data_IF_832100756489
#
_entry.id   IF_832100756489
#
_cell.length_a   1.000
_cell.length_b   1.000
_cell.length_c   1.000
_cell.angle_alpha   90.00
_cell.angle_beta   90.00
_cell.angle_gamma   90.00
#
_symmetry.space_group_name_H-M   'P 1'
#
loop_
_entity.id
_entity.type
_entity.pdbx_description
1 polymer ?
#
# COMPACT_ATOMS: atom_id res chain seq x y z
N UNK A 1 -12.81 -9.30 -25.51
CA UNK A 1 -11.37 -8.43 -25.36
C UNK A 1 -11.81 -7.20 -24.40
N UNK A 2 -13.20 -6.26 -25.11
CA UNK A 2 -13.40 -5.39 -23.85
C UNK A 2 -13.94 -5.52 -22.32
N UNK A 3 -14.90 -6.55 -22.74
CA UNK A 3 -15.61 -6.82 -21.62
C UNK A 3 -14.44 -7.75 -20.62
N UNK A 4 -14.07 -8.75 -21.53
CA UNK A 4 -12.69 -9.61 -20.66
C UNK A 4 -11.35 -8.37 -19.83
N UNK A 5 -11.55 -7.86 -20.61
CA UNK A 5 -10.25 -6.37 -19.80
C UNK A 5 -10.86 -5.91 -18.19
N UNK A 6 -12.51 -5.50 -18.03
CA UNK A 6 -13.14 -5.39 -17.39
C UNK A 6 -13.38 -5.93 -16.36
N UNK A 7 -13.84 -7.19 -16.65
CA UNK A 7 -13.61 -8.53 -15.75
C UNK A 7 -12.69 -8.49 -14.84
N UNK A 8 -11.26 -8.61 -15.52
CA UNK A 8 -10.51 -8.62 -15.10
C UNK A 8 -10.12 -7.21 -13.94
N UNK A 9 -10.07 -6.54 -14.66
CA UNK A 9 -9.71 -5.08 -13.55
C UNK A 9 -10.60 -5.14 -12.20
N UNK A 10 -11.62 -5.41 -12.31
CA UNK A 10 -13.06 -5.87 -11.16
C UNK A 10 -12.58 -6.54 -10.54
N UNK A 11 -12.29 -7.81 -11.19
CA UNK A 11 -12.02 -9.01 -9.52
C UNK A 11 -10.31 -8.59 -8.94
N UNK A 12 -9.38 -7.88 -9.70
CA UNK A 12 -8.51 -7.76 -9.10
C UNK A 12 -8.30 -6.46 -8.42
N UNK A 13 -9.17 -5.48 -8.20
CA UNK A 13 -9.36 -4.17 -7.56
C UNK A 13 -10.31 -4.63 -6.40
N UNK A 14 -10.83 -5.59 -6.62
CA UNK A 14 -12.02 -6.33 -5.46
C UNK A 14 -11.15 -7.13 -4.89
N UNK A 15 -10.07 -7.76 -5.74
CA UNK A 15 -9.00 -8.71 -4.72
C UNK A 15 -7.92 -7.89 -3.50
N UNK A 16 -7.58 -6.52 -4.38
CA UNK A 16 -7.01 -5.98 -3.38
C UNK A 16 -7.80 -5.21 -2.27
N UNK A 17 -9.43 -4.72 -2.27
CA UNK A 17 -9.89 -4.21 -1.42
C UNK A 17 -10.11 -5.11 0.15
N UNK A 18 -10.14 -6.75 -0.37
CA UNK A 18 -10.42 -7.30 0.25
C UNK A 18 -9.09 -7.94 1.09
N UNK A 19 -7.95 -7.94 0.35
CA UNK A 19 -6.74 -8.32 1.05
C UNK A 19 -6.14 -6.98 2.40
N UNK A 20 -6.72 -5.69 1.64
CA UNK A 20 -6.32 -4.68 2.61
C UNK A 20 -7.14 -4.86 4.11
N UNK A 21 -8.92 -4.86 3.83
CA UNK A 21 -9.50 -5.31 4.94
C UNK A 21 -8.93 -6.53 5.83
N UNK A 22 -8.72 -7.67 5.16
CA UNK A 22 -7.58 -8.58 6.07
C UNK A 22 -6.67 -8.45 6.80
N UNK A 23 -5.50 -7.43 6.44
CA UNK A 23 -4.26 -6.45 6.52
C UNK A 23 -4.81 -5.84 8.25
N UNK A 24 -5.55 -5.03 8.16
CA UNK A 24 -6.09 -4.06 8.90
C UNK A 24 -6.61 -5.04 9.94
N UNK A 25 -7.45 -6.53 9.90
CA UNK A 25 -7.81 -7.26 10.90
C UNK A 25 -6.38 -8.02 11.21
N UNK A 26 -5.14 -8.24 10.66
CA UNK A 26 -4.20 -8.81 11.16
C UNK A 26 -3.35 -8.32 12.25
N UNK A 27 -3.32 -6.60 11.64
CA UNK A 27 -2.97 -5.69 13.00
C UNK A 27 -3.38 -5.75 13.55
N UNK A 28 -4.70 -5.32 13.52
CA UNK A 28 -5.35 -5.58 14.76
C UNK A 28 -5.26 -6.86 15.64
N UNK A 29 -5.20 -7.70 15.26
CA UNK A 29 -5.04 -8.85 15.99
C UNK A 29 -3.55 -9.15 16.86
N UNK A 30 -2.70 -8.24 15.90
CA UNK A 30 -1.21 -8.54 16.57
C UNK A 30 -0.83 -7.39 17.66
N UNK A 31 -1.90 -6.10 17.69
CA UNK A 31 -2.27 -5.07 19.11
C UNK A 31 -2.78 -6.10 20.07
N UNK A 32 -3.54 -6.58 19.83
CA UNK A 32 -4.20 -8.07 21.05
C UNK A 32 -3.05 -9.11 21.56
N UNK A 33 -2.00 -9.48 20.68
CA UNK A 33 -1.30 -10.47 20.84
C UNK A 33 0.17 -10.24 21.55
N UNK A 34 0.63 -9.00 20.83
CA UNK A 34 1.58 -7.67 21.61
C UNK A 34 1.29 -7.21 23.36
N UNK A 35 -0.18 -6.94 23.14
CA UNK A 35 -0.36 -6.59 24.97
C UNK A 35 -0.76 -7.87 25.48
N UNK A 36 -1.03 -8.69 24.97
CA UNK A 36 -0.83 -10.24 26.23
C UNK A 36 0.05 -10.78 26.19
N UNK A 37 0.76 -10.63 25.69
CA UNK A 37 2.74 -10.92 25.37
C UNK A 37 3.21 -10.13 26.53
N UNK A 38 2.90 -9.36 27.10
CA UNK A 38 3.65 -7.86 27.94
C UNK A 38 4.45 -7.10 27.21
N UNK A 39 4.77 -7.45 26.05
CA UNK A 39 5.12 -6.33 24.86
C UNK A 39 4.40 -5.11 24.70
N UNK A 40 4.17 -4.47 25.43
CA UNK A 40 2.78 -3.25 25.17
C UNK A 40 3.65 -2.47 24.07
N UNK A 41 4.99 -2.09 24.29
CA UNK A 41 5.67 -1.30 23.33
C UNK A 41 5.03 -1.55 22.12
N UNK A 42 4.98 -2.22 21.38
CA UNK A 42 4.75 -2.98 20.30
C UNK A 42 3.86 -2.32 19.83
N UNK A 43 2.37 -2.90 20.40
CA UNK A 43 0.93 -2.65 20.59
C UNK A 43 0.77 -1.47 20.36
N UNK A 44 1.65 -0.38 20.76
CA UNK A 44 1.10 1.07 21.19
C UNK A 44 1.72 1.65 19.49
N UNK A 45 2.67 0.95 19.09
CA UNK A 45 3.66 1.59 17.95
C UNK A 45 2.71 1.27 16.88
N UNK A 46 2.04 -0.42 16.56
CA UNK A 46 1.25 -0.04 15.48
C UNK A 46 0.26 0.49 15.94
N UNK A 47 -0.96 1.03 17.44
CA UNK A 47 -2.12 1.54 17.34
C UNK A 47 -1.95 2.57 16.50
N UNK A 48 -0.96 3.55 17.28
CA UNK A 48 -0.28 4.43 16.71
C UNK A 48 -0.26 5.05 14.86
N UNK A 49 0.55 3.94 14.57
CA UNK A 49 0.54 4.03 12.81
C UNK A 49 -0.70 3.46 12.36
N UNK A 50 -1.42 2.91 12.77
CA UNK A 50 -3.17 2.66 12.34
C UNK A 50 -4.09 4.29 12.34
N UNK A 51 -3.85 4.96 13.57
CA UNK A 51 -4.33 5.90 14.00
C UNK A 51 -3.73 6.98 12.99
N UNK A 52 -2.26 6.92 13.25
CA UNK A 52 -2.04 8.06 11.94
C UNK A 52 -2.22 7.97 10.41
N UNK A 53 -2.46 7.16 9.85
CA UNK A 53 -2.94 6.40 8.73
C UNK A 53 -4.06 6.98 8.86
N UNK A 54 -5.24 6.55 9.51
CA UNK A 54 -6.65 7.03 9.59
C UNK A 54 -6.81 9.09 9.61
N UNK A 55 -5.48 9.38 10.25
CA UNK A 55 -6.14 10.79 10.62
C UNK A 55 -5.53 11.35 9.11
N UNK A 56 -4.50 10.81 8.35
CA UNK A 56 -4.04 11.55 6.97
C UNK A 56 -5.39 11.30 6.12
N UNK A 57 -5.59 10.11 5.89
CA UNK A 57 -7.08 9.84 5.09
C UNK A 57 -7.93 10.29 5.41
N UNK A 58 -8.83 10.50 6.79
CA UNK A 58 -9.23 11.84 7.15
C UNK A 58 -9.53 13.16 6.68
N UNK A 59 -7.93 14.01 6.88
CA UNK A 59 -7.59 15.26 5.93
C UNK A 59 -7.80 14.75 4.47
N UNK A 60 -7.22 13.71 4.07
CA UNK A 60 -7.51 14.08 2.39
C UNK A 60 -8.78 13.66 2.14
N UNK A 61 -10.02 12.78 3.15
CA UNK A 61 -11.35 12.73 2.49
C UNK A 61 -12.30 14.22 2.69
N UNK A 62 -11.67 15.10 3.35
CA UNK A 62 -12.25 16.56 3.47
C UNK A 62 -11.43 17.58 2.85
N UNK A 63 -10.19 17.24 2.16
CA UNK A 63 -9.77 18.17 1.13
C UNK A 63 -9.92 17.61 -0.36
N UNK A 64 -10.15 16.43 -0.97
CA UNK A 64 -11.01 15.64 -2.08
C UNK A 64 -12.49 16.18 -2.07
N UNK A 65 -13.09 16.53 -0.88
CA UNK A 65 -14.60 16.91 -0.75
C UNK A 65 -14.89 17.65 -0.25
N UNK A 66 -14.04 19.37 -0.15
CA UNK A 66 -14.69 20.26 0.14
C UNK A 66 -15.25 21.49 -0.21
N UNK A 67 -15.80 21.02 -1.43
CA UNK A 67 -16.54 21.52 -2.55
C UNK A 67 -18.18 20.77 -2.77
N UNK A 68 -18.10 19.57 -2.06
CA UNK A 68 -19.41 18.82 -1.70
C UNK A 68 -20.28 19.28 -1.04
N UNK A 69 -21.58 18.57 -0.95
CA UNK A 69 -22.70 18.51 0.15
C UNK A 69 -21.54 18.20 1.68
N UNK A 70 -21.75 18.27 2.73
CA UNK A 70 -21.35 18.25 4.16
C UNK A 70 -21.64 16.75 4.38
N UNK A 71 -22.92 16.19 4.12
CA UNK A 71 -23.36 14.93 3.97
C UNK A 71 -22.88 14.10 3.37
N UNK A 72 -22.09 14.06 2.40
CA UNK A 72 -21.20 12.97 1.40
C UNK A 72 -20.05 13.40 2.25
N UNK A 73 -19.60 14.01 2.80
CA UNK A 73 -17.80 14.35 3.90
C UNK A 73 -18.02 13.83 4.97
N UNK A 74 -19.18 13.43 5.63
CA UNK A 74 -19.37 12.41 6.47
C UNK A 74 -19.77 11.41 6.52
N UNK A 75 -20.20 10.98 5.10
CA UNK A 75 -20.18 9.43 4.69
C UNK A 75 -18.79 8.99 4.37
N UNK A 76 -17.80 9.82 3.38
CA UNK A 76 -16.57 9.48 3.46
C UNK A 76 -16.11 9.52 4.84
N UNK A 77 -15.84 10.33 5.34
CA UNK A 77 -15.59 10.11 7.36
C UNK A 77 -15.42 8.71 7.69
N UNK A 78 -17.04 8.10 7.28
CA UNK A 78 -17.47 7.12 8.67
C UNK A 78 -17.03 5.83 7.74
N UNK A 79 -16.63 5.63 6.34
CA UNK A 79 -16.39 4.64 5.63
C UNK A 79 -14.74 4.22 5.72
N UNK A 80 -13.98 5.86 6.45
CA UNK A 80 -12.82 5.54 6.45
C UNK A 80 -12.35 5.26 8.57
N UNK A 81 -13.35 5.80 8.76
CA UNK A 81 -13.41 4.93 10.23
C UNK A 81 -14.02 3.64 10.43
N UNK A 82 -14.47 3.27 9.46
CA UNK A 82 -15.34 1.47 9.71
C UNK A 82 -14.66 0.57 8.52
N UNK A 83 -13.02 0.94 7.95
CA UNK A 83 -11.96 0.51 7.56
C UNK A 83 -12.96 0.10 6.26
N UNK A 84 -13.68 0.83 5.70
CA UNK A 84 -14.36 0.32 4.49
C UNK A 84 -13.98 0.77 3.32
N UNK A 85 -13.27 1.79 3.73
CA UNK A 85 -13.12 3.11 2.22
C UNK A 85 -12.09 2.25 1.46
N UNK A 86 -11.52 1.21 1.39
CA UNK A 86 -10.33 0.25 0.36
C UNK A 86 -11.73 -0.50 -0.49
N UNK A 87 -12.60 -0.72 0.09
CA UNK A 87 -13.51 -1.84 -0.98
C UNK A 87 -14.64 -1.10 -1.40
N UNK A 88 -14.65 0.15 -0.96
CA UNK A 88 -15.71 1.37 -1.19
C UNK A 88 -15.43 1.90 -2.66
N UNK A 89 -13.99 2.48 -2.41
CA UNK A 89 -13.19 3.03 -3.38
C UNK A 89 -13.22 1.94 -4.91
N UNK A 90 -12.65 0.75 -4.49
CA UNK A 90 -12.58 -0.32 -5.64
C UNK A 90 -13.59 -0.57 -6.12
N UNK A 91 -14.37 -0.73 -5.64
CA UNK A 91 -16.02 -1.12 -5.84
C UNK A 91 -16.12 0.21 -6.94
N UNK A 92 -16.22 1.51 -6.32
CA UNK A 92 -16.58 2.57 -7.34
C UNK A 92 -15.62 3.11 -8.74
N UNK A 93 -14.42 2.32 -8.31
CA UNK A 93 -12.97 2.51 -9.60
C UNK A 93 -13.91 1.63 -10.79
N UNK A 94 -13.84 0.39 -10.03
CA UNK A 94 -14.69 -1.03 -11.17
C UNK A 94 -15.87 -0.66 -12.04
N UNK A 95 -17.04 0.07 -11.47
CA UNK A 95 -18.25 0.76 -12.04
C UNK A 95 -17.94 1.81 -12.89
N UNK A 96 -16.76 2.20 -12.90
CA UNK A 96 -16.23 3.51 -14.38
C UNK A 96 -17.13 4.51 -13.67
N UNK A 97 -17.33 4.83 -12.40
CA UNK A 97 -18.59 6.21 -12.03
C UNK A 97 -18.02 7.40 -12.00
N UNK A 98 -18.73 8.20 -12.78
CA UNK A 98 -18.36 9.21 -13.29
C UNK A 98 -17.61 10.26 -12.81
N UNK A 99 -16.49 10.96 -12.59
CA UNK A 99 -16.40 11.94 -12.14
C UNK A 99 -17.58 13.01 -11.71
N UNK A 100 -17.58 12.70 -9.79
CA UNK A 100 -18.09 13.67 -9.62
C UNK A 100 -17.97 15.13 -9.26
N UNK A 101 -18.84 15.95 -10.02
CA UNK A 101 -18.67 17.30 -10.40
C UNK A 101 -18.43 17.77 -9.17
N UNK A 102 -17.08 18.42 -8.99
CA UNK A 102 -16.39 19.73 -8.06
C UNK A 102 -15.34 18.23 -6.96
N UNK A 103 -15.13 16.84 -7.42
CA UNK A 103 -14.06 16.26 -7.02
C UNK A 103 -12.47 16.96 -7.39
N UNK A 104 -11.24 16.70 -6.07
CA UNK A 104 -10.32 17.66 -6.72
C UNK A 104 -9.51 16.76 -7.61
N UNK A 105 -9.97 15.59 -6.92
CA UNK A 105 -9.09 13.92 -7.96
C UNK A 105 -10.13 13.22 -8.82
N UNK A 106 -9.97 12.58 -9.72
CA UNK A 106 -10.70 11.18 -10.34
C UNK A 106 -11.28 9.84 -9.18
N UNK A 107 -11.68 9.16 -9.35
CA UNK A 107 -11.85 8.26 -8.26
C UNK A 107 -10.77 7.19 -8.32
N UNK A 108 -10.33 7.02 -9.37
CA UNK A 108 -8.90 6.03 -9.43
C UNK A 108 -8.00 6.94 -8.93
N UNK A 109 -7.49 7.64 -9.14
CA UNK A 109 -6.76 8.41 -8.61
C UNK A 109 -6.64 8.81 -7.18
N UNK A 110 -7.95 8.69 -6.29
CA UNK A 110 -8.47 9.11 -5.02
C UNK A 110 -7.57 7.51 -4.37
N UNK A 111 -8.48 6.91 -5.14
CA UNK A 111 -8.14 5.38 -4.57
C UNK A 111 -6.40 5.23 -4.58
N UNK A 112 -5.57 5.02 -5.19
CA UNK A 112 -4.53 5.37 -5.43
C UNK A 112 -3.58 5.95 -4.46
N UNK A 113 -3.98 7.36 -4.22
CA UNK A 113 -3.39 8.29 -2.94
C UNK A 113 -4.39 7.88 -1.72
N UNK A 114 -5.36 7.41 -1.53
CA UNK A 114 -5.80 6.25 -0.39
C UNK A 114 -4.36 5.54 0.30
N UNK A 115 -4.32 4.38 -0.70
CA UNK A 115 -3.77 3.50 -0.77
C UNK A 115 -2.34 3.90 -0.81
N UNK A 116 -1.43 4.75 -1.16
CA UNK A 116 -0.45 5.14 -0.51
C UNK A 116 -0.15 5.75 0.61
N UNK A 117 -1.12 6.51 1.06
CA UNK A 117 -1.08 7.16 2.58
C UNK A 117 -0.86 5.69 3.30
N UNK A 118 -1.85 4.30 2.91
CA UNK A 118 -2.17 3.13 3.86
C UNK A 118 -0.60 2.68 4.33
N UNK A 119 -0.24 2.43 2.76
CA UNK A 119 1.17 1.69 2.21
C UNK A 119 2.53 2.53 3.31
N UNK A 120 2.77 3.72 3.47
CA UNK A 120 3.15 4.75 4.06
C UNK A 120 3.08 4.75 5.55
N UNK A 121 1.69 5.19 5.76
CA UNK A 121 1.65 5.50 7.06
C UNK A 121 1.36 4.39 8.37
N UNK A 122 0.96 3.17 7.50
CA UNK A 122 0.56 1.96 8.55
C UNK A 122 1.46 0.74 8.08
N UNK A 123 1.33 0.89 6.71
CA UNK A 123 2.02 -1.21 6.54
C UNK A 123 3.24 -1.24 6.47
N UNK A 124 4.06 -0.16 5.48
CA UNK A 124 5.74 -0.34 5.81
C UNK A 124 6.09 -0.15 7.38
N UNK A 125 5.62 0.63 7.95
CA UNK A 125 5.79 0.94 9.54
C UNK A 125 5.29 -0.47 10.15
N UNK A 126 3.80 -0.96 9.97
CA UNK A 126 3.71 -1.94 10.47
C UNK A 126 4.75 -3.06 10.82
N UNK A 127 4.24 -3.64 9.78
CA UNK A 127 5.72 -4.78 9.30
C UNK A 127 7.07 -4.24 9.53
N UNK A 128 7.69 -3.33 9.48
CA UNK A 128 8.84 -3.06 10.63
C UNK A 128 9.00 -3.31 11.92
N UNK A 129 8.02 -2.94 12.42
CA UNK A 129 7.56 -3.44 14.23
C UNK A 129 7.77 -4.78 14.59
N UNK A 130 6.69 -5.68 13.38
CA UNK A 130 6.41 -6.79 13.41
C UNK A 130 8.10 -7.54 13.33
N UNK A 131 8.35 -7.42 12.05
CA UNK A 131 9.62 -8.25 11.62
C UNK A 131 10.70 -7.86 13.21
N UNK A 132 10.91 -6.51 12.91
CA UNK A 132 11.58 -5.95 14.49
C UNK A 132 11.14 -7.21 16.08
N UNK A 133 10.03 -7.18 16.58
CA UNK A 133 9.80 -7.93 17.50
C UNK A 133 9.72 -9.41 17.34
N UNK A 134 9.78 -10.10 15.83
CA UNK A 134 10.43 -10.86 15.54
C UNK A 134 11.67 -11.33 16.27
N UNK A 135 12.30 -11.17 15.14
CA UNK A 135 13.77 -10.86 15.24
C UNK A 135 14.86 -10.86 16.99
N UNK A 136 14.04 -9.88 17.18
CA UNK A 136 14.75 -9.71 18.74
C UNK A 136 14.19 -10.39 19.51
N UNK A 137 13.41 -11.41 19.25
CA UNK A 137 13.28 -12.21 20.29
C UNK A 137 12.13 -12.25 21.17
N UNK A 138 11.71 -11.12 20.99
CA UNK A 138 10.16 -10.27 22.06
C UNK A 138 8.81 -11.11 21.72
N UNK A 139 8.84 -11.31 20.46
CA UNK A 139 7.40 -12.49 19.83
C UNK A 139 7.84 -13.03 18.98
N UNK A 140 8.34 -14.53 19.21
CA UNK A 140 8.33 -15.53 18.25
C UNK A 140 7.09 -16.60 17.75
N UNK A 141 5.31 -15.95 17.94
CA UNK A 141 4.45 -16.35 17.48
C UNK A 141 4.69 -16.72 15.95
N UNK A 142 4.04 -18.01 15.76
CA UNK A 142 3.50 -18.04 14.23
C UNK A 142 2.16 -16.94 13.60
N UNK A 143 2.01 -16.27 15.02
CA UNK A 143 1.36 -15.29 14.12
C UNK A 143 1.44 -14.07 13.73
N UNK A 144 2.99 -13.66 14.15
CA UNK A 144 3.53 -12.80 13.68
C UNK A 144 3.69 -12.80 12.83
N UNK A 145 4.70 -14.19 12.37
CA UNK A 145 4.79 -14.28 10.63
C UNK A 145 3.69 -14.43 9.88
N UNK A 146 2.68 -14.88 10.06
CA UNK A 146 1.50 -15.16 9.34
C UNK A 146 1.06 -13.35 8.89
N UNK A 147 0.70 -12.22 10.28
CA UNK A 147 0.77 -10.93 9.83
C UNK A 147 1.15 -10.27 8.84
N UNK A 148 2.90 -10.68 9.49
CA UNK A 148 4.08 -9.86 8.10
C UNK A 148 3.66 -10.75 6.98
N UNK A 149 3.19 -11.92 6.63
CA UNK A 149 3.09 -12.18 4.97
C UNK A 149 2.05 -11.48 4.43
N UNK A 150 1.03 -11.60 5.00
CA UNK A 150 -0.34 -10.54 4.79
C UNK A 150 -0.02 -8.98 4.62
N UNK A 151 0.56 -8.48 5.35
CA UNK A 151 1.24 -6.86 5.05
C UNK A 151 2.02 -6.58 4.01
N UNK A 152 3.02 -7.50 3.73
CA UNK A 152 4.31 -7.94 2.84
C UNK A 152 3.35 -7.94 1.67
N UNK A 153 2.52 -9.38 1.29
CA UNK A 153 1.57 -9.72 0.21
C UNK A 153 0.67 -8.14 0.15
N UNK A 154 0.10 -7.15 1.10
CA UNK A 154 -1.07 -6.31 0.61
C UNK A 154 -0.29 -5.01 0.23
N UNK A 155 0.71 -4.63 0.48
CA UNK A 155 2.05 -3.81 -0.21
C UNK A 155 2.21 -4.19 -1.45
N UNK A 156 2.50 -5.58 -1.30
CA UNK A 156 3.31 -5.52 -3.19
C UNK A 156 2.04 -5.79 -4.22
N UNK A 157 0.83 -6.32 -3.40
CA UNK A 157 0.00 -6.27 -4.64
C UNK A 157 -1.08 -5.00 -4.96
N UNK A 158 -0.68 -3.73 -3.95
CA UNK A 158 -1.05 -2.16 -4.15
C UNK A 158 0.25 -1.69 -5.07
N UNK A 159 1.35 -1.93 -4.75
CA UNK A 159 2.44 -1.37 -5.20
C UNK A 159 2.41 -1.97 -6.90
N UNK A 160 2.19 -2.84 -7.26
CA UNK A 160 1.81 -3.80 -8.47
C UNK A 160 0.70 -3.41 -9.12
N UNK A 161 -0.34 -2.58 -8.55
CA UNK A 161 -1.60 -2.49 -9.15
C UNK A 161 -1.50 -0.66 -9.64
N UNK A 162 -0.10 -0.17 -8.52
CA UNK A 162 -0.72 1.12 -9.34
C UNK A 162 0.48 1.10 -10.16
N UNK A 163 1.14 -0.02 -9.94
CA UNK A 163 2.47 0.25 -11.36
C UNK A 163 1.47 0.05 -12.75
N UNK A 164 0.72 -1.28 -12.28
CA UNK A 164 0.06 -1.69 -13.87
C UNK A 164 -0.92 -0.61 -14.50
N UNK A 165 -1.25 -0.19 -13.51
CA UNK A 165 -2.51 0.80 -13.86
C UNK A 165 -1.78 2.50 -14.33
N UNK A 166 -1.12 2.85 -13.79
CA UNK A 166 0.23 3.68 -14.38
C UNK A 166 0.33 3.59 -15.83
N UNK A 167 1.31 2.04 -15.90
CA UNK A 167 1.63 1.15 -17.37
C UNK A 167 0.17 1.41 -18.49
N UNK A 168 -0.60 0.87 -17.56
CA UNK A 168 -1.56 0.70 -19.21
C UNK A 168 -2.19 2.29 -19.13
N UNK A 169 -2.26 3.36 -18.91
CA UNK A 169 -2.40 4.89 -19.31
C UNK A 169 -2.10 4.83 -20.72
N UNK A 170 -2.88 5.12 -21.36
CA UNK A 170 -2.57 5.58 -22.99
C UNK A 170 -1.59 6.85 -22.83
N UNK A 171 -1.78 7.56 -22.01
CA UNK A 171 -0.75 9.09 -22.18
C UNK A 171 0.12 9.30 -21.43
N UNK A 172 0.13 8.14 -20.67
CA UNK A 172 1.41 8.43 -19.76
C UNK A 172 2.34 7.27 -20.68
N UNK A 173 1.83 6.21 -21.29
CA UNK A 173 2.92 5.94 -22.10
C UNK A 173 3.29 6.70 -23.42
N UNK A 174 1.99 7.50 -24.06
CA UNK A 174 2.52 8.34 -24.96
C UNK A 174 4.02 9.24 -24.25
N UNK A 175 4.17 9.44 -23.83
CA UNK A 175 4.99 10.83 -23.07
C UNK A 175 6.35 9.93 -22.40
N UNK A 176 6.36 8.85 -22.48
CA UNK A 176 7.35 8.47 -21.53
C UNK A 176 7.28 6.81 -22.30
N UNK A 177 7.45 6.58 -23.85
CA UNK A 177 7.36 4.96 -24.21
C UNK A 177 8.77 4.24 -24.10
N UNK A 178 9.72 4.86 -23.63
CA UNK A 178 10.69 4.16 -23.01
C UNK A 178 10.54 3.33 -21.43
N UNK A 179 10.04 4.13 -20.66
CA UNK A 179 9.61 3.49 -19.59
C UNK A 179 8.52 2.78 -19.39
N UNK A 180 7.33 2.79 -20.11
CA UNK A 180 6.14 2.34 -19.93
C UNK A 180 5.94 1.40 -21.30
N UNK A 181 4.56 0.68 -21.04
CA UNK A 181 4.69 -0.18 -22.58
C UNK A 181 4.70 -1.90 -21.92
N UNK A 182 5.62 -2.07 -20.80
CA UNK A 182 6.48 -3.53 -20.55
C UNK A 182 4.63 -4.52 -19.86
N UNK A 183 4.19 -3.96 -19.87
CA UNK A 183 2.62 -4.63 -19.92
C UNK A 183 1.57 -4.46 -21.28
N UNK A 184 1.96 -5.95 -21.75
CA UNK A 184 1.33 -6.35 -23.15
C UNK A 184 -0.03 -6.24 -23.38
N UNK A 185 -0.45 -6.35 -24.44
CA UNK A 185 -1.92 -6.39 -24.65
C UNK A 185 -2.69 -6.91 -24.44
N UNK A 186 -2.55 -8.50 -24.41
CA UNK A 186 -2.89 -9.40 -24.58
C UNK A 186 -3.24 -10.53 -23.09
N UNK A 187 -4.76 -10.17 -22.76
CA UNK A 187 -5.42 -10.85 -21.63
C UNK A 187 -4.23 -11.47 -20.80
N UNK A 188 -4.51 -12.90 -21.31
CA UNK A 188 -3.41 -13.89 -20.70
C UNK A 188 -1.84 -13.43 -20.23
N UNK A 189 -1.13 -12.67 -21.55
CA UNK A 189 0.19 -12.30 -20.93
C UNK A 189 0.03 -10.92 -19.76
N UNK A 190 -0.90 -10.25 -19.68
CA UNK A 190 -1.13 -9.10 -18.84
C UNK A 190 -0.83 -9.63 -17.43
N UNK A 191 -2.16 -10.96 -17.20
CA UNK A 191 -1.97 -11.53 -15.93
C UNK A 191 -0.78 -12.22 -15.16
N UNK A 192 0.23 -12.65 -16.48
CA UNK A 192 1.41 -13.20 -16.27
C UNK A 192 2.53 -12.02 -15.94
N UNK A 193 2.47 -10.86 -16.35
CA UNK A 193 3.38 -9.94 -16.18
C UNK A 193 2.95 -9.95 -14.62
N UNK A 194 1.68 -9.38 -14.59
CA UNK A 194 1.20 -8.73 -13.08
C UNK A 194 2.16 -9.71 -12.24
N UNK A 195 1.54 -11.59 -12.06
CA UNK A 195 2.26 -11.88 -11.16
C UNK A 195 3.70 -12.16 -10.78
N UNK A 196 4.48 -11.66 -12.29
CA UNK A 196 6.00 -11.53 -11.98
C UNK A 196 6.17 -10.33 -11.40
N UNK A 197 5.50 -9.26 -11.54
CA UNK A 197 5.60 -7.15 -10.89
C UNK A 197 5.35 -8.17 -9.18
N UNK A 198 4.17 -8.85 -9.19
CA UNK A 198 3.59 -9.04 -6.94
C UNK A 198 4.79 -9.35 -6.88
N UNK A 199 5.14 -11.08 -7.34
CA UNK A 199 6.07 -11.47 -6.58
C UNK A 199 7.51 -10.97 -6.68
N UNK A 200 7.99 -10.34 -7.84
CA UNK A 200 9.10 -9.10 -7.53
C UNK A 200 9.21 -8.19 -6.51
N UNK A 201 7.75 -7.56 -6.47
CA UNK A 201 7.88 -6.96 -5.08
C UNK A 201 7.57 -7.22 -4.07
N UNK A 202 6.73 -8.59 -3.88
CA UNK A 202 6.67 -8.83 -2.56
C UNK A 202 8.31 -9.58 -1.81
N UNK A 203 9.22 -9.73 -2.95
CA UNK A 203 10.10 -10.38 -2.64
C UNK A 203 11.19 -8.87 -1.87
N UNK A 204 10.71 -7.97 -2.83
CA UNK A 204 11.66 -6.37 -2.69
C UNK A 204 11.03 -5.77 -1.38
N UNK A 205 10.07 -5.49 -0.95
CA UNK A 205 9.23 -5.55 0.39
C UNK A 205 9.91 -6.42 1.29
N UNK A 206 9.80 -7.50 1.48
CA UNK A 206 10.22 -8.60 2.13
C UNK A 206 11.72 -8.24 2.62
N UNK A 207 12.46 -8.40 1.57
CA UNK A 207 14.09 -8.07 1.75
C UNK A 207 14.51 -6.84 2.57
N UNK A 208 13.65 -5.53 1.96
CA UNK A 208 13.80 -4.52 2.87
C UNK A 208 13.35 -4.46 4.41
N UNK A 209 12.31 -4.95 4.21
CA UNK A 209 12.01 -4.78 5.67
C UNK A 209 12.56 -5.93 6.93
N UNK A 210 13.07 -6.80 6.39
CA UNK A 210 13.85 -8.13 6.75
C UNK A 210 15.22 -7.31 7.04
N UNK A 211 15.63 -6.54 5.73
CA UNK A 211 17.11 -5.88 6.03
C UNK A 211 17.16 -4.71 7.31
N UNK A 212 16.05 -4.06 7.10
CA UNK A 212 16.07 -2.56 8.04
C UNK A 212 15.94 -3.22 9.66
N UNK A 213 14.89 -4.25 9.79
CA UNK A 213 14.33 -4.73 11.12
C UNK A 213 15.80 -5.65 11.40
N UNK A 214 16.83 -5.95 11.22
CA UNK A 214 18.13 -6.45 11.25
C UNK A 214 18.89 -5.83 11.82
N UNK A 215 19.21 -4.49 10.80
CA UNK A 215 20.47 -3.44 11.50
C UNK A 215 19.59 -2.54 12.59
N UNK A 216 18.18 -2.65 12.82
CA UNK A 216 17.36 -1.86 14.38
C UNK A 216 17.57 -2.74 15.54
N UNK A 217 17.84 -4.46 14.60
CA UNK A 217 18.38 -4.79 16.14
C UNK A 217 19.19 -5.18 16.97
N UNK A 218 20.44 -4.42 16.01
CA UNK A 218 21.91 -4.24 16.37
C UNK A 218 22.19 -2.38 16.57
N UNK A 219 21.76 -1.59 16.24
CA UNK A 219 21.38 -0.66 16.48
C UNK A 219 20.46 0.26 15.41
N UNK A 220 20.03 1.32 16.38
CA UNK A 220 19.77 2.68 15.32
C UNK A 220 20.41 3.16 14.60
N UNK A 221 21.51 3.26 14.70
CA UNK A 221 22.73 3.73 13.77
C UNK A 221 22.98 3.47 12.79
N UNK A 222 22.96 1.81 12.56
CA UNK A 222 23.18 1.13 11.63
C UNK A 222 22.18 0.97 10.48
N UNK A 223 20.92 0.81 10.97
CA UNK A 223 19.82 1.19 10.34
C UNK A 223 19.58 2.80 9.34
N UNK A 224 19.65 3.92 10.18
CA UNK A 224 19.89 4.69 9.17
C UNK A 224 21.22 5.04 8.33
N UNK A 225 22.38 4.30 8.79
CA UNK A 225 23.13 4.05 8.20
C UNK A 225 22.85 3.28 6.49
N UNK A 226 22.38 2.04 6.88
CA UNK A 226 21.77 1.39 5.54
C UNK A 226 21.03 2.24 4.97
N UNK A 227 19.56 2.59 5.57
CA UNK A 227 18.36 3.75 4.93
C UNK A 227 19.36 4.64 3.32
N UNK A 228 20.50 5.55 4.57
CA UNK A 228 20.84 6.50 4.43
C UNK A 228 22.14 6.54 2.91
N UNK A 229 22.93 4.95 2.89
CA UNK A 229 23.41 4.65 1.61
C UNK A 229 22.40 3.98 0.57
N UNK A 230 21.51 3.57 1.01
CA UNK A 230 20.64 2.87 -0.18
C UNK A 230 19.50 4.19 -1.40
N UNK A 231 19.28 4.87 -0.16
CA UNK A 231 19.16 6.21 -0.98
C UNK A 231 20.03 7.51 -1.77
N UNK A 232 20.96 7.10 -1.27
CA UNK A 232 22.31 7.69 -1.84
C UNK A 232 22.36 7.66 -3.21
N UNK A 233 22.87 6.29 -2.73
CA UNK A 233 22.99 5.23 -4.26
C UNK A 233 21.81 5.62 -5.37
N UNK A 234 20.50 5.23 -5.15
CA UNK A 234 19.77 5.61 -6.15
C UNK A 234 19.63 6.82 -6.40
N UNK A 235 19.77 7.89 -5.65
CA UNK A 235 19.91 9.62 -6.10
C UNK A 235 21.09 9.42 -6.97
N UNK A 236 22.29 9.01 -6.67
CA UNK A 236 23.51 9.63 -7.19
C UNK A 236 23.57 8.77 -8.45
N UNK A 237 22.63 7.48 -8.67
CA UNK A 237 22.38 6.64 -10.11
C UNK A 237 21.66 8.07 -11.03
N UNK A 238 20.29 8.30 -10.55
CA UNK A 238 19.45 9.11 -11.36
C UNK A 238 20.33 10.67 -11.53
N UNK A 239 21.30 11.05 -10.76
CA UNK A 239 22.32 12.47 -11.23
C UNK A 239 23.02 11.65 -12.58
N UNK A 240 23.30 10.81 -12.41
CA UNK A 240 24.73 10.24 -13.72
C UNK A 240 23.80 10.13 -14.95
N UNK A 241 22.03 9.41 -14.54
CA UNK A 241 21.54 9.49 -15.60
C UNK A 241 20.82 11.32 -16.30
N UNK A 242 21.12 11.69 -15.26
CA UNK A 242 20.52 13.34 -15.44
C UNK A 242 18.94 13.14 -15.61
N UNK A 243 18.33 12.10 -14.83
CA UNK A 243 17.06 11.89 -14.81
C UNK A 243 15.73 12.42 -13.61
N UNK A 244 16.14 13.73 -13.39
CA UNK A 244 15.79 14.33 -12.69
C UNK A 244 14.92 15.47 -13.15
#
# INVERSE_FOLDING_TARGET
>A
MASDNKKYALVRLLFGGILSTFDSMTDIYMIFTFWRSGEKNYAYFIMYFILFSHFLQLVFVVLQNRKQRKTKILKEMVYVLTFMKPGVDAYRVAIDNEEVAGSVVSPRSEMMYFKGVELFAEAIPGALVQAYAFLAGSNQSSGVIFSLVVSVSVAAFTSTTMSFDIDQDKIKRGHNPDFYGYIPDATSKKIKTFFCIFLMAACQVSAKIIACSLCTVESASVDFLYLALDMSLFVVYKLVKRDF
#
